data_IF_449472894621
#
_entry.id   IF_449472894621
#
_cell.length_a   1.000
_cell.length_b   1.000
_cell.length_c   1.000
_cell.angle_alpha   90.00
_cell.angle_beta   90.00
_cell.angle_gamma   90.00
#
_symmetry.space_group_name_H-M   'P 1'
#
loop_
_entity.id
_entity.type
_entity.pdbx_description
1 polymer ?
#
# COMPACT_ATOMS: atom_id res chain seq x y z
N UNK A 1 6.51 -10.22 7.75
CA UNK A 1 6.22 -9.37 7.58
C UNK A 1 4.94 -9.56 8.03
N UNK A 2 3.90 -8.96 8.90
CA UNK A 2 2.76 -8.96 9.65
C UNK A 2 2.22 -7.65 9.13
N UNK A 3 1.24 -7.50 7.62
CA UNK A 3 0.53 -6.18 7.28
C UNK A 3 -0.58 -6.42 8.41
N UNK A 4 -0.91 -6.10 9.72
CA UNK A 4 -2.25 -5.40 10.10
C UNK A 4 -2.59 -4.81 9.61
N UNK A 5 -3.79 -4.43 8.63
CA UNK A 5 -5.08 -3.59 8.11
C UNK A 5 -5.48 -2.73 9.36
N UNK A 6 -5.53 -1.68 9.19
CA UNK A 6 -5.82 -0.70 10.09
C UNK A 6 -6.18 0.31 9.85
N UNK A 7 -7.29 0.68 10.11
CA UNK A 7 -7.60 2.19 9.32
C UNK A 7 -7.37 3.33 10.51
N UNK A 8 -7.35 4.54 9.62
CA UNK A 8 -6.99 5.98 10.50
C UNK A 8 -8.73 5.99 10.66
N UNK A 9 -9.51 6.74 11.80
CA UNK A 9 -10.86 7.04 12.07
C UNK A 9 -11.67 7.80 10.64
N UNK A 10 -12.46 6.93 10.37
CA UNK A 10 -13.40 6.91 9.11
C UNK A 10 -14.69 6.40 9.30
N UNK A 11 -15.44 6.28 8.51
CA UNK A 11 -17.01 6.18 8.69
C UNK A 11 -17.32 4.31 8.87
N UNK A 12 -17.79 3.60 9.64
CA UNK A 12 -18.16 2.64 9.78
C UNK A 12 -18.28 1.75 8.38
N UNK A 13 -19.19 2.55 7.39
CA UNK A 13 -19.15 1.74 6.10
C UNK A 13 -18.04 1.59 5.49
N UNK A 14 -17.28 2.52 5.62
CA UNK A 14 -15.29 2.66 5.08
C UNK A 14 -14.54 1.19 5.65
N UNK A 15 -14.59 1.21 6.76
CA UNK A 15 -14.26 0.27 7.12
C UNK A 15 -14.56 -1.21 6.56
N UNK A 16 -15.86 -1.69 6.82
CA UNK A 16 -16.01 -3.09 6.33
C UNK A 16 -16.03 -3.66 4.48
N UNK A 17 -15.92 -2.00 4.20
CA UNK A 17 -15.45 -2.13 2.37
C UNK A 17 -14.74 -2.34 2.25
N UNK A 18 -13.36 -2.00 3.17
CA UNK A 18 -11.71 -1.80 3.12
C UNK A 18 -10.96 -3.43 3.35
N UNK A 19 -11.76 -3.84 4.48
CA UNK A 19 -11.37 -4.94 5.37
C UNK A 19 -11.62 -6.15 4.15
N UNK A 20 -13.05 -5.51 3.17
CA UNK A 20 -13.09 -6.63 2.24
C UNK A 20 -12.10 -6.57 0.65
N UNK A 21 -11.90 -5.26 0.62
CA UNK A 21 -10.61 -5.19 -0.49
C UNK A 21 -9.74 -5.90 -0.03
N UNK A 22 -9.00 -5.52 1.17
CA UNK A 22 -7.99 -6.35 1.86
C UNK A 22 -7.95 -7.32 1.69
N UNK A 23 -8.80 -8.00 2.42
CA UNK A 23 -9.33 -9.69 2.26
C UNK A 23 -8.86 -10.19 0.70
N UNK A 24 -9.68 -9.54 -0.36
CA UNK A 24 -9.50 -9.94 -1.44
C UNK A 24 -7.98 -10.01 -2.27
N UNK A 25 -7.87 -8.84 -1.87
CA UNK A 25 -6.25 -8.40 -2.07
C UNK A 25 -5.13 -9.10 -2.12
N UNK A 26 -5.52 -9.72 -0.43
CA UNK A 26 -4.62 -10.71 0.01
C UNK A 26 -4.72 -12.09 -0.11
N UNK A 27 -5.75 -12.08 -0.52
CA UNK A 27 -6.52 -14.24 -1.60
C UNK A 27 -5.81 -14.13 -2.79
N UNK A 28 -5.31 -12.69 -3.44
CA UNK A 28 -5.15 -12.72 -4.58
C UNK A 28 -3.75 -12.85 -4.91
N UNK A 29 -3.30 -12.64 -3.51
CA UNK A 29 -1.36 -12.98 -3.32
C UNK A 29 -1.29 -14.36 -3.04
N UNK A 30 -1.92 -14.95 -2.23
CA UNK A 30 -1.85 -16.20 -1.48
C UNK A 30 -2.03 -17.21 -2.17
N UNK A 31 -3.40 -16.88 -3.59
CA UNK A 31 -3.52 -17.91 -4.74
C UNK A 31 -2.22 -17.66 -5.72
N UNK A 32 -1.32 -16.55 -5.93
CA UNK A 32 -0.25 -16.74 -6.98
C UNK A 32 0.77 -16.97 -6.24
N UNK A 33 1.34 -16.75 -5.13
CA UNK A 33 2.21 -17.23 -4.48
C UNK A 33 2.19 -18.40 -3.32
N UNK A 34 1.25 -19.30 -3.29
CA UNK A 34 0.74 -19.96 -1.99
C UNK A 34 0.85 -19.50 -0.91
N UNK A 35 0.10 -20.49 0.37
CA UNK A 35 0.42 -20.15 1.50
C UNK A 35 2.07 -20.63 2.00
N UNK A 36 2.59 -19.44 3.17
CA UNK A 36 3.52 -19.17 3.92
C UNK A 36 3.97 -20.66 4.05
N UNK A 37 5.15 -21.49 3.90
CA UNK A 37 5.87 -22.87 4.00
C UNK A 37 7.48 -22.64 2.93
N UNK A 38 7.86 -23.89 3.44
CA UNK A 38 9.26 -24.23 2.83
C UNK A 38 9.36 -24.19 1.59
N UNK A 39 7.61 -25.17 1.09
CA UNK A 39 7.15 -25.24 -0.45
C UNK A 39 7.01 -24.25 -1.15
N UNK A 40 6.60 -23.23 -0.60
CA UNK A 40 6.37 -22.08 -1.82
C UNK A 40 7.73 -20.74 -1.22
N UNK A 41 8.52 -21.34 -0.61
CA UNK A 41 9.90 -20.24 -0.54
C UNK A 41 9.75 -19.23 0.06
N UNK A 42 8.65 -18.88 0.77
CA UNK A 42 8.32 -17.68 1.55
C UNK A 42 7.68 -17.76 2.95
N UNK A 43 7.67 -16.85 3.77
CA UNK A 43 7.15 -16.81 5.12
C UNK A 43 6.08 -15.60 5.62
N UNK A 44 5.51 -15.31 3.71
CA UNK A 44 4.94 -13.63 4.13
C UNK A 44 3.55 -14.36 4.64
N UNK A 45 3.01 -13.64 5.56
CA UNK A 45 1.72 -13.65 6.19
C UNK A 45 0.88 -12.70 6.69
N UNK A 46 -0.76 -12.93 6.21
CA UNK A 46 -1.38 -11.87 6.63
C UNK A 46 -2.16 -11.99 7.40
N UNK A 47 -2.38 -11.05 8.63
CA UNK A 47 -3.20 -11.42 9.89
C UNK A 47 -4.08 -9.85 10.19
N UNK A 48 -5.40 -10.16 10.04
CA UNK A 48 -6.19 -8.73 10.67
C UNK A 48 -5.80 -9.36 12.41
N UNK A 49 -6.05 -8.21 13.03
CA UNK A 49 -6.27 -7.88 14.18
C UNK A 49 -7.68 -7.71 14.76
N UNK A 50 -8.36 -8.10 15.89
CA UNK A 50 -9.86 -7.88 16.43
C UNK A 50 -9.72 -8.07 17.99
N UNK A 51 -10.37 -7.45 18.47
CA UNK A 51 -10.29 -7.10 20.01
C UNK A 51 -11.69 -6.72 20.36
N UNK A 52 -12.38 -7.72 21.01
CA UNK A 52 -13.89 -7.39 21.30
C UNK A 52 -14.94 -7.53 19.84
N UNK A 53 -14.45 -8.44 18.60
CA UNK A 53 -15.32 -8.39 17.52
C UNK A 53 -14.99 -7.27 16.70
N UNK A 54 -13.96 -6.12 16.90
CA UNK A 54 -13.88 -4.91 16.09
C UNK A 54 -12.01 -4.88 16.33
N UNK A 55 -11.38 -4.01 14.97
CA UNK A 55 -10.18 -3.88 14.98
C UNK A 55 -9.80 -2.54 15.53
N UNK A 56 -9.56 -2.60 16.57
CA UNK A 56 -8.94 -1.20 17.29
C UNK A 56 -8.32 -0.23 16.14
N UNK A 57 -8.07 0.80 16.51
CA UNK A 57 -7.85 1.88 15.70
C UNK A 57 -5.96 1.90 16.00
N UNK A 58 -5.23 1.89 15.00
CA UNK A 58 -3.45 1.99 15.10
C UNK A 58 -3.15 3.22 15.82
N UNK A 59 -3.52 4.12 15.74
CA UNK A 59 -4.12 5.51 16.81
C UNK A 59 -5.09 5.84 17.58
N UNK A 60 -4.38 6.25 18.59
CA UNK A 60 -5.59 6.46 19.91
C UNK A 60 -6.60 7.70 20.08
N UNK A 61 -7.39 8.46 20.53
CA UNK A 61 -7.81 9.38 20.66
C UNK A 61 -6.77 10.90 20.61
N UNK A 62 -6.09 10.44 20.96
CA UNK A 62 -5.11 11.41 21.41
C UNK A 62 -3.86 11.58 20.36
N UNK A 63 -3.86 10.51 19.30
CA UNK A 63 -3.46 10.93 18.03
C UNK A 63 -1.50 9.77 18.35
N UNK A 64 -1.82 9.57 19.32
CA UNK A 64 -0.81 8.31 19.70
C UNK A 64 -0.82 6.94 18.90
N UNK A 65 0.45 6.45 19.09
CA UNK A 65 0.56 4.97 18.66
C UNK A 65 -0.32 3.97 19.58
N UNK A 66 -0.61 3.04 18.84
CA UNK A 66 -1.72 2.05 19.88
C UNK A 66 -0.50 0.89 20.19
N UNK A 67 -0.02 0.68 20.96
CA UNK A 67 0.91 -0.11 21.28
C UNK A 67 0.57 -1.73 21.42
N UNK A 68 -0.79 -1.80 21.84
CA UNK A 68 -1.18 -3.29 20.78
C UNK A 68 -0.36 -4.00 19.34
N UNK A 69 0.13 -2.91 18.84
CA UNK A 69 0.61 -2.93 17.41
C UNK A 69 1.84 -2.73 17.77
N UNK A 70 2.59 -3.38 16.55
CA UNK A 70 3.90 -3.74 16.41
C UNK A 70 4.22 -2.23 15.48
N UNK A 71 5.10 -1.50 15.89
CA UNK A 71 5.49 0.35 15.09
C UNK A 71 5.46 -0.19 13.52
N UNK A 72 6.04 -1.41 13.20
CA UNK A 72 6.60 -2.10 11.58
C UNK A 72 5.18 -2.38 10.86
N UNK A 73 3.88 -1.98 11.34
CA UNK A 73 2.79 -2.82 11.25
C UNK A 73 2.31 -1.60 10.15
N UNK A 74 1.66 -2.58 8.87
CA UNK A 74 0.89 -2.02 7.78
C UNK A 74 -0.12 -1.05 8.18
N UNK A 75 -0.28 0.16 8.14
CA UNK A 75 -1.46 1.14 8.61
C UNK A 75 -2.27 1.79 7.16
N UNK A 76 -3.52 1.27 7.56
CA UNK A 76 -4.11 1.71 5.57
C UNK A 76 -5.10 3.40 6.34
N UNK A 77 -4.51 4.07 5.48
CA UNK A 77 -5.09 5.52 5.88
C UNK A 77 -5.53 6.01 4.03
N UNK A 78 -6.70 6.59 4.68
CA UNK A 78 -7.61 7.49 3.62
C UNK A 78 -7.31 8.61 3.33
N UNK A 79 -7.08 8.55 1.88
CA UNK A 79 -6.41 9.98 1.18
C UNK A 79 -7.47 11.48 1.44
N UNK A 80 -8.39 11.38 2.00
CA UNK A 80 -9.75 12.34 1.67
C UNK A 80 -9.62 12.78 3.07
N UNK A 81 -9.42 11.78 3.90
CA UNK A 81 -9.33 12.39 5.38
C UNK A 81 -8.49 13.53 5.73
N UNK A 82 -7.34 13.75 4.82
CA UNK A 82 -5.76 14.23 4.84
C UNK A 82 -5.53 15.49 4.00
N UNK A 83 -6.49 15.98 3.34
CA UNK A 83 -7.01 16.70 2.37
C UNK A 83 -5.97 16.68 0.84
N UNK A 84 -5.14 15.30 1.09
CA UNK A 84 -4.14 14.71 0.00
C UNK A 84 -4.78 14.11 -1.10
N UNK A 85 -6.22 14.26 -1.35
CA UNK A 85 -7.04 13.06 -2.75
C UNK A 85 -6.50 13.38 -3.99
N UNK A 86 -6.04 14.45 -4.35
CA UNK A 86 -5.89 14.57 -5.31
C UNK A 86 -4.81 14.67 -6.50
N UNK A 87 -3.78 13.03 -5.95
CA UNK A 87 -2.72 13.15 -6.97
C UNK A 87 -2.35 11.29 -7.10
N UNK A 88 -3.46 10.54 -6.34
CA UNK A 88 -3.15 9.28 -6.82
C UNK A 88 -4.23 8.22 -6.51
N UNK A 89 -5.12 7.52 -6.98
CA UNK A 89 -6.31 6.56 -6.30
C UNK A 89 -5.75 5.63 -4.76
N UNK A 90 -4.56 5.22 -5.22
CA UNK A 90 -3.84 4.80 -4.36
C UNK A 90 -2.21 4.55 -4.43
N UNK A 91 -1.40 4.72 -3.00
CA UNK A 91 -0.52 4.52 -2.75
C UNK A 91 0.21 3.91 -1.84
N UNK A 92 1.35 3.13 -1.92
CA UNK A 92 2.17 2.58 -0.80
C UNK A 92 3.84 2.63 -0.98
N UNK A 93 4.52 2.76 0.30
CA UNK A 93 5.73 2.54 0.12
C UNK A 93 6.34 1.53 -0.92
N UNK A 94 7.57 1.58 -1.37
CA UNK A 94 8.22 0.31 -1.90
C UNK A 94 9.18 -0.07 -0.32
N UNK A 95 8.88 -1.37 -0.53
CA UNK A 95 9.61 -2.21 0.40
C UNK A 95 9.04 -1.91 2.19
N UNK A 96 10.41 -2.66 2.99
CA UNK A 96 10.24 -2.48 4.54
C UNK A 96 10.97 -1.15 4.97
N UNK A 97 10.41 -0.62 5.05
CA UNK A 97 11.19 0.74 5.94
C UNK A 97 11.67 0.39 7.25
N UNK A 98 13.02 -0.25 7.66
CA UNK A 98 12.90 0.14 8.67
C UNK A 98 13.21 0.97 9.85
N UNK A 99 13.24 0.93 11.15
CA UNK A 99 13.66 2.07 12.32
C UNK A 99 14.40 3.30 11.63
N UNK A 100 15.69 2.71 11.46
CA UNK A 100 16.71 3.21 11.26
C UNK A 100 16.22 4.51 10.19
N UNK A 101 15.76 4.29 9.38
CA UNK A 101 15.56 5.01 8.49
C UNK A 101 14.11 6.12 8.59
N UNK A 102 12.91 5.63 9.35
CA UNK A 102 11.93 6.53 9.36
C UNK A 102 11.57 5.77 10.85
N UNK A 103 11.74 6.89 11.88
CA UNK A 103 10.94 6.01 13.29
C UNK A 103 9.57 6.69 13.66
N UNK A 104 8.76 6.95 12.40
CA UNK A 104 7.47 6.96 12.89
C UNK A 104 6.65 5.64 12.53
N UNK A 105 6.14 5.48 13.45
CA UNK A 105 5.23 4.67 13.97
C UNK A 105 3.96 4.67 12.92
N UNK A 106 3.92 3.17 12.14
CA UNK A 106 3.11 3.01 10.67
C UNK A 106 3.92 3.81 9.98
N UNK A 107 5.06 3.88 9.59
CA UNK A 107 5.88 4.07 8.56
C UNK A 107 5.64 2.95 7.41
N UNK A 108 5.09 1.85 7.66
CA UNK A 108 4.22 1.07 6.53
C UNK A 108 3.08 1.68 6.21
N UNK A 109 2.68 2.36 5.27
CA UNK A 109 1.55 2.87 5.08
C UNK A 109 0.73 2.46 3.66
N UNK A 110 -0.31 1.90 3.43
CA UNK A 110 -0.98 1.69 2.04
C UNK A 110 -2.19 3.17 2.45
N UNK A 111 -2.49 3.83 1.43
CA UNK A 111 -2.78 5.30 1.44
C UNK A 111 -4.44 5.03 0.41
N UNK A 112 -5.36 5.12 0.52
CA UNK A 112 -6.40 4.96 -0.56
C UNK A 112 -7.13 6.17 -0.56
N UNK A 113 -7.89 6.65 -1.32
CA UNK A 113 -8.35 7.70 -2.26
C UNK A 113 -9.85 6.86 -1.83
N UNK A 114 -10.12 6.46 -0.99
CA UNK A 114 -11.75 5.72 -0.41
C UNK A 114 -12.57 6.25 -1.71
N UNK A 115 -12.39 7.31 -1.96
CA UNK A 115 -14.48 7.55 -2.44
C UNK A 115 -14.07 7.12 -4.45
N UNK A 116 -13.21 7.61 -4.39
CA UNK A 116 -12.54 7.38 -6.24
C UNK A 116 -12.18 5.78 -6.53
N UNK A 117 -11.40 4.98 -5.74
CA UNK A 117 -11.37 3.75 -5.03
C UNK A 117 -12.49 2.79 -5.07
N UNK A 118 -13.84 3.37 -4.61
CA UNK A 118 -14.81 2.54 -4.57
C UNK A 118 -15.05 2.98 -6.17
N UNK A 119 -15.09 3.77 -7.02
CA UNK A 119 -15.70 3.89 -8.00
C UNK A 119 -14.71 3.38 -9.64
N UNK A 120 -13.56 2.45 -9.41
CA UNK A 120 -12.47 2.26 -9.58
C UNK A 120 -13.23 0.43 -10.46
N UNK A 121 -12.63 0.30 -11.62
CA UNK A 121 -13.25 -0.59 -12.16
C UNK A 121 -12.67 -1.98 -11.90
N UNK A 122 -11.42 -2.46 -11.11
CA UNK A 122 -10.95 -2.83 -10.48
C UNK A 122 -10.49 -2.63 -9.15
N UNK A 123 -11.16 -2.13 -7.85
CA UNK A 123 -10.28 -2.00 -6.61
C UNK A 123 -9.47 -3.05 -6.15
N UNK A 124 -9.90 -4.38 -6.21
CA UNK A 124 -9.49 -5.54 -5.27
C UNK A 124 -8.05 -5.15 -5.74
N UNK A 125 -8.13 -5.27 -7.21
CA UNK A 125 -6.66 -5.58 -7.97
C UNK A 125 -5.55 -4.18 -8.13
N UNK A 126 -6.24 -3.09 -7.79
CA UNK A 126 -5.28 -1.93 -7.37
C UNK A 126 -4.66 -2.08 -5.99
N UNK A 127 -5.61 -2.47 -5.05
CA UNK A 127 -5.11 -2.87 -3.57
C UNK A 127 -4.16 -4.27 -3.59
N UNK A 128 -4.45 -5.09 -4.62
CA UNK A 128 -3.14 -5.98 -4.27
C UNK A 128 -1.81 -5.26 -5.22
N UNK A 129 -2.19 -4.93 -5.75
CA UNK A 129 -0.71 -4.10 -6.56
C UNK A 129 -0.09 -2.94 -5.78
N UNK A 130 -0.98 -2.68 -5.05
CA UNK A 130 0.02 -1.45 -3.27
C UNK A 130 0.56 -2.32 -2.39
N UNK A 131 -0.16 -3.52 -2.04
CA UNK A 131 0.42 -4.52 -1.55
C UNK A 131 1.89 -5.19 -2.09
N UNK A 132 1.74 -5.30 -3.19
CA UNK A 132 2.91 -5.74 -3.68
C UNK A 132 4.20 -4.85 -3.70
N UNK A 133 4.14 -3.44 -3.89
CA UNK A 133 4.79 -2.51 -3.01
C UNK A 133 5.70 -2.82 -1.95
N UNK A 134 4.67 -2.88 -0.94
CA UNK A 134 4.93 -3.03 0.77
C UNK A 134 5.88 -4.46 0.90
N UNK A 135 4.97 -5.42 -0.23
CA UNK A 135 6.51 -6.65 -0.30
C UNK A 135 7.68 -6.03 -1.17
N UNK A 136 7.92 -5.51 -1.53
CA UNK A 136 9.55 -5.05 -2.27
C UNK A 136 9.44 -5.38 -3.55
N UNK A 137 8.02 -5.71 -4.26
CA UNK A 137 8.04 -5.61 -5.57
C UNK A 137 7.83 -3.80 -6.36
N UNK A 138 8.59 -4.07 -7.41
CA UNK A 138 8.81 -3.17 -8.60
C UNK A 138 7.87 -3.04 -9.12
N UNK A 139 7.55 -2.04 -10.11
CA UNK A 139 6.54 -2.02 -11.16
C UNK A 139 6.92 -2.96 -12.47
N UNK A 140 6.81 -3.69 -12.89
CA UNK A 140 7.04 -4.74 -14.11
C UNK A 140 8.11 -4.01 -15.25
N UNK A 141 7.39 -2.81 -15.51
CA UNK A 141 8.12 -1.82 -16.52
C UNK A 141 9.26 -1.64 -16.10
N UNK A 142 9.91 -1.80 -14.71
CA UNK A 142 11.28 -1.38 -14.08
C UNK A 142 12.19 -2.51 -14.06
N UNK A 143 11.80 -3.33 -14.74
CA UNK A 143 12.55 -4.81 -14.77
C UNK A 143 13.93 -4.08 -15.00
N UNK A 144 14.73 -4.89 -15.40
CA UNK A 144 16.47 -4.92 -15.98
C UNK A 144 16.22 -5.17 -17.33
N UNK A 145 15.64 -5.94 -17.49
CA UNK A 145 15.44 -6.57 -18.82
C UNK A 145 13.89 -5.99 -19.36
N UNK A 146 13.40 -4.64 -18.84
CA UNK A 146 12.32 -4.26 -19.35
C UNK A 146 12.58 -4.03 -20.82
N UNK A 147 13.44 -3.21 -21.32
CA UNK A 147 14.26 -2.85 -23.14
C UNK A 147 13.83 -4.05 -23.71
N UNK A 148 13.80 -5.08 -23.76
CA UNK A 148 13.35 -6.26 -24.73
C UNK A 148 12.52 -6.64 -25.00
N UNK A 149 11.20 -5.99 -23.77
CA UNK A 149 9.63 -6.20 -24.09
C UNK A 149 9.00 -4.64 -24.24
N UNK A 150 9.79 -4.08 -23.96
CA UNK A 150 8.70 -2.38 -23.84
C UNK A 150 9.24 -1.64 -24.33
N UNK A 151 8.68 -1.04 -25.41
CA UNK A 151 9.58 -0.06 -25.92
C UNK A 151 8.83 1.82 -25.35
N UNK A 152 9.17 2.07 -24.27
CA UNK A 152 9.25 3.08 -23.68
C UNK A 152 9.75 4.43 -24.42
N UNK A 153 8.97 5.45 -24.79
CA UNK A 153 9.32 6.57 -25.29
C UNK A 153 8.98 8.35 -24.28
N UNK A 154 10.42 8.54 -23.86
CA UNK A 154 10.23 9.53 -22.76
C UNK A 154 9.40 10.66 -22.83
N UNK A 155 9.61 10.80 -24.44
CA UNK A 155 9.10 12.21 -24.85
C UNK A 155 7.26 12.26 -25.33
N UNK A 156 6.81 11.05 -24.57
CA UNK A 156 5.42 11.14 -24.54
C UNK A 156 4.46 11.55 -22.89
N UNK A 157 6.03 11.78 -22.05
CA UNK A 157 5.66 11.68 -20.83
C UNK A 157 5.35 13.42 -20.35
N UNK A 158 4.16 13.47 -19.76
CA UNK A 158 3.46 14.97 -19.55
C UNK A 158 4.21 16.09 -18.90
N UNK A 159 5.72 15.70 -18.26
CA UNK A 159 6.71 16.56 -17.60
C UNK A 159 8.09 16.33 -18.73
N UNK A 160 8.11 15.69 -19.66
CA UNK A 160 9.52 15.45 -20.33
C UNK A 160 9.82 16.38 -20.36
N UNK A 161 9.69 17.86 -21.12
CA UNK A 161 10.30 18.99 -21.36
C UNK A 161 11.10 19.82 -20.14
N UNK A 162 9.99 19.34 -18.75
CA UNK A 162 10.43 20.33 -17.67
C UNK A 162 11.61 19.66 -17.24
N UNK A 163 11.57 18.22 -17.39
CA UNK A 163 12.52 17.46 -16.66
C UNK A 163 13.54 17.81 -17.76
N UNK A 164 13.81 17.52 -18.86
CA UNK A 164 15.20 17.66 -19.64
C UNK A 164 15.54 18.75 -19.66
N UNK A 165 14.79 20.22 -20.14
CA UNK A 165 15.41 21.28 -19.40
C UNK A 165 15.94 21.42 -18.36
N UNK A 166 15.42 21.11 -17.19
CA UNK A 166 16.29 21.32 -15.82
C UNK A 166 17.47 20.54 -15.78
N UNK A 167 17.71 18.86 -16.47
CA UNK A 167 19.01 18.33 -16.96
C UNK A 167 19.68 18.90 -17.29
N UNK A 168 19.44 19.70 -18.59
CA UNK A 168 20.39 20.11 -19.27
C UNK A 168 20.84 21.72 -18.77
N UNK A 169 20.19 22.40 -18.04
CA UNK A 169 20.84 23.33 -17.20
C UNK A 169 21.70 23.03 -16.15
N UNK A 170 21.70 22.07 -15.82
CA UNK A 170 22.88 21.47 -14.48
C UNK A 170 24.12 21.47 -15.03
#
# INVERSE_FOLDING_TARGET
MLATSLLRKGTKNAHVKLSYLMSNATSLWVRAIGSPSEQSGHGLQFKSYEQHGKPPYCRKDDGTWNVIYSESSVVIDTLNERGEGRYALSYAPYGYRSHDFDQDPGRQNLRINYAEMMNARNPTTLVAHELGHIMGIMHQHQRGNAVTYVYFKCKNLDDYDIVKNALEAA
#
